data_IF_913942746844
#
_entry.id   IF_913942746844
#
_cell.length_a   1.000
_cell.length_b   1.000
_cell.length_c   1.000
_cell.angle_alpha   90.00
_cell.angle_beta   90.00
_cell.angle_gamma   90.00
#
_symmetry.space_group_name_H-M   'P 1'
#
loop_
_entity.id
_entity.type
_entity.pdbx_description
1 polymer ?
#
# COMPACT_ATOMS: atom_id res chain seq x y z
N UNK A 1 3.40 17.92 19.86
CA UNK A 1 4.04 18.74 19.08
C UNK A 1 4.33 18.68 17.38
N UNK A 2 4.49 19.31 16.30
CA UNK A 2 4.29 18.92 14.91
C UNK A 2 5.50 18.32 14.33
N UNK A 3 5.06 17.68 13.71
CA UNK A 3 6.13 16.77 13.20
C UNK A 3 6.68 17.03 11.40
N UNK A 4 8.00 17.13 11.32
CA UNK A 4 8.73 17.82 10.13
C UNK A 4 8.20 16.73 8.80
N UNK A 5 7.60 17.62 7.90
CA UNK A 5 7.63 16.97 6.51
C UNK A 5 8.89 17.90 5.53
N UNK A 6 9.24 17.15 5.13
CA UNK A 6 10.68 17.91 3.97
C UNK A 6 9.40 17.52 3.08
N UNK A 7 9.96 18.99 1.97
CA UNK A 7 9.22 18.82 0.92
C UNK A 7 9.81 19.30 -0.54
N UNK A 8 10.48 18.91 -2.15
CA UNK A 8 11.28 18.88 -2.82
C UNK A 8 10.01 19.37 -3.61
N UNK A 9 9.63 20.10 -4.71
CA UNK A 9 9.13 19.95 -6.02
C UNK A 9 9.92 19.99 -7.06
N UNK A 10 9.39 19.31 -8.43
CA UNK A 10 9.69 18.81 -9.60
C UNK A 10 10.69 19.42 -10.83
N UNK A 11 10.98 21.14 -10.46
CA UNK A 11 11.66 21.79 -10.91
C UNK A 11 12.49 21.01 -10.95
N UNK A 12 13.70 20.82 -12.12
CA UNK A 12 14.77 20.54 -12.35
C UNK A 12 15.30 21.30 -13.27
N UNK A 13 17.19 21.18 -13.48
CA UNK A 13 18.09 22.30 -14.12
C UNK A 13 18.81 21.53 -14.56
N UNK A 14 20.06 21.72 -15.42
CA UNK A 14 21.18 21.12 -15.62
C UNK A 14 22.37 20.53 -14.49
N UNK A 15 22.03 20.83 -13.22
CA UNK A 15 22.84 20.96 -12.07
C UNK A 15 22.55 19.94 -11.45
N UNK A 16 21.02 19.90 -11.39
CA UNK A 16 20.46 18.77 -10.28
C UNK A 16 19.10 18.09 -11.24
N UNK A 17 19.13 16.77 -11.45
CA UNK A 17 18.14 16.48 -11.76
C UNK A 17 16.85 15.29 -10.88
N UNK A 18 15.81 14.77 -11.20
CA UNK A 18 15.06 14.62 -10.08
C UNK A 18 15.48 13.50 -8.82
N UNK A 19 15.83 12.29 -9.54
CA UNK A 19 16.44 11.73 -8.97
C UNK A 19 17.93 11.75 -7.82
N UNK A 20 18.76 13.09 -8.28
CA UNK A 20 19.48 13.61 -7.40
C UNK A 20 18.67 14.64 -6.32
N UNK A 21 17.69 15.32 -6.43
CA UNK A 21 16.46 16.06 -5.71
C UNK A 21 16.01 15.06 -4.46
N UNK A 22 15.77 13.94 -5.10
CA UNK A 22 15.28 12.79 -4.35
C UNK A 22 16.28 12.29 -2.94
N UNK A 23 17.28 12.42 -3.34
CA UNK A 23 18.38 12.08 -2.90
C UNK A 23 18.92 13.01 -1.88
N UNK A 24 18.75 14.48 -2.23
CA UNK A 24 18.88 15.82 -1.44
C UNK A 24 17.70 15.54 -0.49
N UNK A 25 16.53 15.08 -0.80
CA UNK A 25 14.87 15.01 -0.25
C UNK A 25 15.01 13.91 1.58
N UNK A 26 15.76 13.27 0.79
CA UNK A 26 16.50 12.09 1.46
C UNK A 26 17.36 12.44 2.93
N UNK A 27 18.67 13.34 2.26
CA UNK A 27 19.59 13.18 3.50
C UNK A 27 19.10 14.30 4.18
N UNK A 28 18.14 15.71 3.81
CA UNK A 28 18.10 16.53 4.76
C UNK A 28 16.85 16.00 5.08
N UNK A 29 15.85 15.09 4.72
CA UNK A 29 14.80 14.87 5.97
C UNK A 29 15.61 13.87 7.04
N UNK A 30 16.90 13.52 7.31
CA UNK A 30 17.32 12.70 8.38
C UNK A 30 17.78 11.09 7.82
N UNK A 31 17.28 10.66 6.55
CA UNK A 31 17.39 9.28 6.61
C UNK A 31 18.39 8.92 6.40
N UNK A 32 19.97 9.40 6.49
CA UNK A 32 20.90 8.75 6.40
C UNK A 32 21.51 8.59 7.81
N UNK A 33 20.80 9.15 9.14
CA UNK A 33 20.76 9.15 10.77
C UNK A 33 20.61 7.71 10.84
N UNK A 34 19.88 6.82 9.99
CA UNK A 34 19.78 5.68 10.60
C UNK A 34 20.40 4.86 10.08
N UNK A 35 20.75 3.67 10.75
CA UNK A 35 21.99 2.80 10.79
C UNK A 35 21.77 1.72 10.05
N UNK A 36 22.15 1.32 8.78
CA UNK A 36 21.70 0.59 7.55
C UNK A 36 23.06 -0.34 7.21
N UNK A 37 24.03 -0.54 7.83
CA UNK A 37 25.12 -1.22 7.80
C UNK A 37 24.80 -2.66 8.09
N UNK A 38 24.80 -3.17 7.14
CA UNK A 38 24.55 -4.79 6.86
C UNK A 38 23.22 -5.29 7.52
N UNK A 39 22.09 -4.43 7.49
CA UNK A 39 20.98 -4.42 7.38
C UNK A 39 20.50 -4.91 6.35
N UNK A 40 19.27 -5.78 6.43
CA UNK A 40 18.13 -6.07 5.66
C UNK A 40 17.23 -4.26 5.72
N UNK A 41 16.63 -3.97 4.72
CA UNK A 41 16.26 -2.72 4.55
C UNK A 41 14.87 -3.26 3.59
N UNK A 42 14.06 -2.93 4.25
CA UNK A 42 12.30 -3.88 3.48
C UNK A 42 12.20 -2.24 2.54
N UNK A 43 12.01 -1.85 1.04
CA UNK A 43 11.00 -1.04 0.58
C UNK A 43 10.07 -1.12 -0.07
N UNK A 44 8.72 -0.80 0.62
CA UNK A 44 7.34 -1.21 0.44
C UNK A 44 7.07 -0.30 -0.48
N UNK A 45 6.51 -0.78 -1.92
CA UNK A 45 5.66 0.40 -2.87
C UNK A 45 4.73 -0.78 -3.47
N UNK A 46 3.78 0.17 -4.31
CA UNK A 46 3.37 -0.41 -5.27
C UNK A 46 3.64 -0.54 -6.60
N UNK A 47 3.59 -2.03 -6.87
CA UNK A 47 4.64 -2.53 -8.24
C UNK A 47 3.20 -2.10 -9.45
N UNK A 48 1.78 -1.33 -9.21
CA UNK A 48 0.72 -1.01 -10.61
C UNK A 48 0.30 -2.77 -10.93
N UNK A 49 -1.25 -2.38 -10.79
CA UNK A 49 -1.34 -3.54 -11.71
C UNK A 49 -1.47 -3.36 -12.98
N UNK A 50 -1.21 -4.70 -14.13
CA UNK A 50 -1.02 -4.67 -15.24
C UNK A 50 -1.84 -3.86 -16.52
N UNK A 51 -1.27 -3.14 -16.66
CA UNK A 51 -2.30 -1.71 -17.76
C UNK A 51 -2.67 -0.86 -16.96
N UNK A 52 -1.95 -0.72 -15.88
CA UNK A 52 -2.26 1.15 -15.07
C UNK A 52 -0.97 1.40 -15.40
N UNK A 53 -1.01 2.65 -16.04
CA UNK A 53 0.44 3.39 -16.12
C UNK A 53 0.94 4.80 -15.29
N UNK A 54 0.02 4.98 -14.08
CA UNK A 54 -0.31 6.15 -13.18
C UNK A 54 1.15 5.70 -11.82
N UNK A 55 1.15 4.30 -12.05
CA UNK A 55 2.19 3.85 -10.99
C UNK A 55 3.84 4.67 -10.50
N UNK A 56 4.58 4.47 -9.54
CA UNK A 56 5.68 5.56 -9.57
C UNK A 56 6.14 4.64 -10.06
N UNK A 57 7.55 5.04 -11.43
CA UNK A 57 8.74 4.58 -12.18
C UNK A 57 9.33 3.88 -11.47
N UNK A 58 10.06 2.93 -12.06
CA UNK A 58 11.61 1.91 -11.21
C UNK A 58 12.43 2.93 -10.77
N UNK A 59 12.41 4.13 -11.49
CA UNK A 59 13.74 4.98 -11.19
C UNK A 59 13.46 5.74 -9.95
N UNK A 60 12.32 5.59 -9.31
CA UNK A 60 12.38 6.03 -7.99
C UNK A 60 12.94 4.88 -7.27
N UNK A 61 12.01 3.89 -7.07
CA UNK A 61 12.79 2.76 -6.35
C UNK A 61 14.36 2.59 -6.13
N UNK A 62 14.94 3.02 -7.82
CA UNK A 62 16.08 2.50 -8.01
C UNK A 62 17.08 3.30 -7.16
N UNK A 63 16.42 4.93 -7.11
CA UNK A 63 16.91 6.22 -6.31
C UNK A 63 17.08 5.73 -4.60
N UNK A 64 16.32 5.20 -4.26
CA UNK A 64 16.21 4.88 -2.60
C UNK A 64 16.90 3.47 -2.65
N UNK A 65 16.69 2.37 -3.04
CA UNK A 65 17.60 1.26 -3.17
C UNK A 65 19.37 1.63 -3.26
N UNK A 66 19.82 2.39 -3.99
CA UNK A 66 21.32 2.92 -4.11
C UNK A 66 21.63 3.58 -3.10
N UNK A 67 20.75 5.12 -2.22
CA UNK A 67 20.59 5.54 -1.37
C UNK A 67 21.39 4.77 0.13
N UNK A 68 20.51 3.48 0.21
CA UNK A 68 20.59 2.18 1.20
C UNK A 68 21.84 1.75 1.31
N UNK A 69 22.10 1.54 -0.25
CA UNK A 69 23.39 0.19 -0.67
C UNK A 69 24.56 1.36 -0.35
N UNK A 70 24.82 2.85 -0.58
CA UNK A 70 25.92 3.79 -0.32
C UNK A 70 26.10 3.23 0.87
N UNK A 71 24.93 2.91 1.46
CA UNK A 71 25.36 3.07 3.21
C UNK A 71 25.56 1.83 3.95
N UNK A 72 25.78 0.74 3.06
CA UNK A 72 26.33 -0.56 3.58
C UNK A 72 24.77 -1.53 3.58
N UNK A 73 23.69 -1.01 3.70
CA UNK A 73 22.45 -1.82 3.88
C UNK A 73 22.00 -2.75 2.40
N UNK A 74 21.11 -3.69 3.03
CA UNK A 74 21.20 -4.94 1.62
C UNK A 74 19.61 -4.55 1.29
N UNK A 75 19.07 -3.87 0.27
CA UNK A 75 17.37 -3.39 0.48
C UNK A 75 17.25 -4.31 -0.76
N UNK A 76 15.48 -4.56 -0.47
CA UNK A 76 15.05 -5.25 -1.58
C UNK A 76 13.39 -4.64 -1.60
N UNK A 77 13.10 -4.97 -2.91
CA UNK A 77 11.57 -4.28 -3.11
C UNK A 77 10.84 -5.34 -2.64
N UNK A 78 9.22 -4.71 -2.17
CA UNK A 78 8.54 -5.47 -1.69
C UNK A 78 7.34 -5.34 -1.37
N UNK A 79 6.09 -5.88 -1.88
CA UNK A 79 4.57 -5.74 -1.15
C UNK A 79 3.74 -6.93 -0.91
N UNK A 80 2.67 -7.27 -0.76
CA UNK A 80 2.23 -8.67 -0.51
C UNK A 80 0.63 -9.46 -1.56
N UNK A 81 0.56 -10.13 -1.78
CA UNK A 81 -0.37 -10.78 -2.81
C UNK A 81 -2.01 -10.05 -2.38
N UNK A 82 -2.63 -9.96 -3.50
CA UNK A 82 -4.07 -8.90 -3.49
C UNK A 82 -5.29 -9.91 -3.14
N UNK A 83 -6.06 -9.83 -2.63
CA UNK A 83 -7.29 -10.68 -2.12
C UNK A 83 -8.56 -10.26 -3.44
N UNK A 84 -8.26 -9.44 -4.75
CA UNK A 84 -9.21 -9.36 -5.73
C UNK A 84 -8.42 -9.94 -6.97
N UNK A 85 -9.69 -10.21 -8.14
CA UNK A 85 -9.15 -10.95 -9.30
C UNK A 85 -8.19 -10.04 -9.89
N UNK A 86 -6.80 -10.11 -10.40
CA UNK A 86 -6.10 -9.35 -11.25
C UNK A 86 -4.11 -10.05 -11.02
N UNK A 87 -3.58 -9.46 -11.89
CA UNK A 87 -1.94 -9.69 -12.01
C UNK A 87 -1.91 -10.06 -10.65
N UNK A 88 -1.95 -9.86 -9.37
CA UNK A 88 -1.14 -9.95 -8.11
C UNK A 88 -1.84 -10.98 -7.44
N UNK A 89 -2.42 -11.82 -7.39
CA UNK A 89 -3.15 -12.76 -6.45
C UNK A 89 -2.07 -13.68 -5.93
N UNK A 90 -1.26 -13.97 -6.37
CA UNK A 90 -0.44 -14.80 -6.28
C UNK A 90 1.60 -14.30 -6.40
N UNK A 91 2.23 -15.03 -5.85
CA UNK A 91 3.84 -14.33 -5.73
C UNK A 91 4.57 -14.24 -7.32
N UNK A 92 4.03 -15.63 -8.15
CA UNK A 92 4.33 -15.19 -9.61
C UNK A 92 4.11 -14.92 -10.45
N UNK A 93 2.82 -14.44 -10.52
CA UNK A 93 1.70 -13.60 -10.94
C UNK A 93 1.95 -11.91 -10.94
N UNK A 94 2.49 -11.58 -9.48
CA UNK A 94 2.98 -10.55 -8.92
C UNK A 94 4.53 -10.03 -9.24
N UNK A 95 5.27 -10.99 -9.28
CA UNK A 95 6.29 -10.82 -10.26
C UNK A 95 6.65 -10.48 -11.27
N UNK A 96 5.42 -11.09 -12.23
CA UNK A 96 5.23 -11.12 -13.45
C UNK A 96 4.84 -9.68 -13.69
N UNK A 97 3.89 -9.28 -12.63
CA UNK A 97 3.07 -7.70 -12.88
C UNK A 97 4.52 -7.09 -12.76
N UNK A 98 4.98 -7.01 -11.50
CA UNK A 98 6.46 -6.25 -11.62
C UNK A 98 7.08 -6.31 -12.30
N UNK A 99 7.58 -7.11 -13.03
CA UNK A 99 8.64 -6.89 -14.48
C UNK A 99 7.95 -6.40 -15.64
N UNK A 100 6.38 -6.54 -15.82
CA UNK A 100 5.89 -5.63 -17.04
C UNK A 100 5.67 -4.67 -17.02
N UNK A 101 6.03 -4.29 -15.76
CA UNK A 101 5.92 -2.53 -15.40
C UNK A 101 7.30 -2.09 -15.07
N UNK A 102 8.52 -3.06 -15.10
CA UNK A 102 9.61 -2.65 -15.89
C UNK A 102 10.28 -2.35 -14.33
N UNK A 103 9.91 -3.24 -13.21
CA UNK A 103 10.56 -3.48 -11.57
C UNK A 103 11.37 -4.62 -11.86
N UNK A 104 12.72 -4.88 -11.78
CA UNK A 104 13.53 -5.92 -11.67
C UNK A 104 15.04 -5.44 -11.47
N UNK A 105 15.36 -6.33 -10.79
CA UNK A 105 17.18 -6.10 -10.43
C UNK A 105 17.81 -5.41 -11.70
N UNK A 106 17.68 -5.38 -12.95
CA UNK A 106 18.43 -4.25 -13.76
C UNK A 106 18.12 -3.34 -13.50
N UNK A 107 16.65 -3.05 -13.33
CA UNK A 107 16.21 -1.43 -13.20
C UNK A 107 16.18 -0.65 -12.25
N UNK A 108 16.36 -1.64 -10.99
CA UNK A 108 15.50 -0.83 -9.44
C UNK A 108 16.74 -1.33 -8.67
N UNK A 109 18.20 -1.97 -9.77
CA UNK A 109 19.35 -2.30 -8.55
C UNK A 109 19.28 -3.16 -6.95
N UNK A 110 18.01 -4.04 -7.03
CA UNK A 110 18.01 -4.76 -5.81
C UNK A 110 16.44 -6.07 -6.27
N UNK A 111 16.51 -7.07 -5.46
CA UNK A 111 16.21 -7.85 -5.29
C UNK A 111 14.40 -7.71 -4.69
N UNK A 112 13.43 -7.82 -5.61
CA UNK A 112 12.41 -8.36 -5.36
C UNK A 112 11.50 -9.36 -4.16
N UNK A 113 11.49 -9.26 -3.24
CA UNK A 113 10.47 -10.42 -2.42
C UNK A 113 8.74 -10.02 -2.31
N UNK A 114 8.15 -10.57 -2.93
CA UNK A 114 6.67 -10.77 -2.67
C UNK A 114 6.35 -11.49 -1.00
N UNK A 115 6.16 -10.72 0.09
CA UNK A 115 6.61 -10.83 1.64
C UNK A 115 5.71 -11.68 1.99
N UNK A 116 4.72 -12.06 1.68
CA UNK A 116 3.67 -13.25 1.98
C UNK A 116 3.30 -14.29 1.48
N UNK A 117 4.52 -15.34 0.86
CA UNK A 117 4.94 -15.77 -0.04
C UNK A 117 4.28 -16.57 -1.43
N UNK A 118 4.31 -17.37 -1.54
CA UNK A 118 4.03 -17.61 -2.86
C UNK A 118 2.38 -17.44 -2.86
N UNK A 119 1.40 -18.24 -1.49
CA UNK A 119 0.10 -17.99 -1.75
C UNK A 119 -0.25 -16.88 -1.26
N UNK A 120 0.27 -15.47 -0.80
CA UNK A 120 -0.29 -14.67 0.22
C UNK A 120 -0.26 -15.40 1.68
N UNK A 121 0.28 -16.52 2.30
CA UNK A 121 0.18 -16.97 3.29
C UNK A 121 1.22 -17.32 4.50
N UNK A 122 2.62 -16.74 4.39
CA UNK A 122 3.58 -16.92 4.69
C UNK A 122 3.56 -15.32 5.70
N UNK A 123 2.86 -14.87 6.37
CA UNK A 123 2.29 -14.22 7.42
C UNK A 123 3.20 -13.99 9.18
N UNK A 124 3.09 -13.36 9.71
CA UNK A 124 3.71 -12.69 11.08
C UNK A 124 2.26 -12.65 12.02
N UNK A 125 1.77 -13.11 12.95
CA UNK A 125 0.69 -12.22 13.77
C UNK A 125 1.84 -11.07 14.64
N UNK A 126 1.69 -9.88 14.70
CA UNK A 126 2.13 -8.71 15.10
C UNK A 126 1.01 -8.10 16.00
N UNK A 127 1.07 -7.76 17.69
CA UNK A 127 0.40 -7.53 18.69
C UNK A 127 -0.07 -5.77 18.40
N UNK A 128 -1.08 -5.53 17.97
CA UNK A 128 -1.52 -4.14 17.69
C UNK A 128 -1.63 -3.47 19.18
N UNK A 129 -0.65 -2.88 19.53
CA UNK A 129 -0.37 -2.02 21.09
C UNK A 129 -1.76 -0.87 20.99
N UNK A 130 -2.67 -1.41 21.53
CA UNK A 130 -3.86 0.11 21.61
C UNK A 130 -5.05 0.16 20.25
N UNK A 131 -4.61 -1.07 19.79
CA UNK A 131 -5.69 -1.33 18.68
C UNK A 131 -6.69 -1.72 19.28
N UNK A 132 -8.42 -1.09 18.87
CA UNK A 132 -9.56 -1.30 18.87
C UNK A 132 -10.08 -2.20 18.07
N UNK A 133 -9.75 -2.31 16.99
CA UNK A 133 -10.53 -2.97 16.10
C UNK A 133 -9.40 -4.40 15.37
N UNK A 134 -8.21 -4.08 15.62
CA UNK A 134 -7.36 -5.22 15.37
C UNK A 134 -6.63 -5.53 16.38
N UNK A 135 -6.54 -6.98 17.15
CA UNK A 135 -5.50 -6.92 17.99
C UNK A 135 -4.32 -7.73 17.73
N UNK A 136 -4.00 -8.56 16.37
CA UNK A 136 -2.60 -9.28 16.00
C UNK A 136 -2.96 -8.83 14.54
N UNK A 137 -2.48 -8.29 14.26
CA UNK A 137 -1.97 -7.65 12.74
C UNK A 137 -1.38 -8.83 11.82
N UNK A 138 -2.15 -9.27 10.81
CA UNK A 138 -1.57 -10.58 9.86
C UNK A 138 -0.70 -9.53 8.92
N UNK A 139 0.80 -9.70 8.88
CA UNK A 139 1.62 -8.88 8.41
C UNK A 139 2.43 -10.00 7.32
N UNK A 140 2.98 -9.72 6.44
CA UNK A 140 3.78 -10.32 5.57
C UNK A 140 5.11 -10.54 6.14
N UNK A 141 5.68 -11.92 5.88
CA UNK A 141 6.33 -12.41 6.76
C UNK A 141 8.14 -11.10 6.62
N UNK A 142 8.13 -11.70 5.47
CA UNK A 142 9.79 -10.71 4.94
C UNK A 142 9.86 -8.81 4.95
N UNK A 143 8.38 -8.31 5.23
CA UNK A 143 8.17 -6.78 5.75
C UNK A 143 9.08 -7.22 7.58
N UNK A 144 8.34 -8.26 8.01
CA UNK A 144 8.37 -7.95 9.44
C UNK A 144 10.22 -8.58 9.70
N UNK A 145 10.95 -9.14 8.75
CA UNK A 145 12.12 -10.07 8.70
C UNK A 145 13.00 -9.03 8.48
N UNK A 146 12.76 -7.94 8.05
CA UNK A 146 13.42 -7.17 7.60
C UNK A 146 14.05 -5.80 9.11
N UNK A 147 15.37 -5.50 9.08
CA UNK A 147 15.44 -4.48 10.09
C UNK A 147 15.09 -3.13 10.10
N UNK A 148 15.04 -2.76 8.66
CA UNK A 148 14.48 -1.36 8.64
C UNK A 148 13.80 -1.60 7.64
N UNK A 149 12.40 -0.59 7.48
CA UNK A 149 11.50 0.00 6.86
C UNK A 149 11.44 0.95 6.38
N UNK A 150 10.85 1.40 4.81
CA UNK A 150 11.14 1.74 4.10
C UNK A 150 9.71 2.12 3.25
N UNK A 151 8.71 3.30 3.55
CA UNK A 151 7.73 3.19 2.72
C UNK A 151 7.84 3.77 1.42
N UNK A 152 7.56 3.99 -0.13
CA UNK A 152 7.91 4.45 -1.19
C UNK A 152 6.69 4.60 -1.80
N UNK A 153 5.57 5.72 -1.63
CA UNK A 153 3.89 5.80 -1.68
C UNK A 153 4.09 6.97 -2.74
N UNK A 154 2.88 6.10 -3.56
CA UNK A 154 2.58 7.03 -4.96
C UNK A 154 1.34 7.42 -4.29
N UNK A 155 1.07 8.92 -3.93
CA UNK A 155 0.09 9.34 -3.55
C UNK A 155 -1.34 9.47 -4.69
N UNK A 156 -2.30 9.17 -4.06
CA UNK A 156 -3.34 9.21 -5.21
C UNK A 156 -4.94 8.91 -4.56
N UNK A 157 -5.98 9.46 -5.42
CA UNK A 157 -7.46 8.98 -5.38
C UNK A 157 -7.67 7.30 -4.77
N UNK A 158 -8.25 7.19 -3.79
CA UNK A 158 -9.21 5.37 -3.87
C UNK A 158 -10.33 5.56 -3.27
N UNK A 159 -11.16 4.44 -3.93
CA UNK A 159 -12.42 4.37 -3.91
C UNK A 159 -13.16 3.72 -2.35
N UNK A 160 -12.70 3.49 -1.99
CA UNK A 160 -12.82 2.90 -0.42
C UNK A 160 -12.30 3.42 0.39
N UNK A 161 -10.95 4.23 0.55
CA UNK A 161 -10.07 5.09 1.58
C UNK A 161 -10.10 6.38 1.57
N UNK A 162 -10.74 6.52 0.88
CA UNK A 162 -10.88 8.27 -0.05
C UNK A 162 -9.39 8.78 -0.59
N UNK A 163 -8.59 8.37 -0.40
CA UNK A 163 -6.79 8.34 -0.83
C UNK A 163 -5.83 7.07 -0.46
N UNK A 164 -4.94 7.00 -1.44
CA UNK A 164 -4.01 5.50 -1.22
C UNK A 164 -2.78 6.68 -0.79
N UNK A 165 -2.30 7.15 0.29
CA UNK A 165 -1.45 7.23 0.53
C UNK A 165 0.27 6.32 1.14
N UNK A 166 0.77 7.09 2.41
CA UNK A 166 1.29 6.24 3.12
C UNK A 166 1.03 5.31 3.76
N UNK A 167 -0.16 5.52 4.90
CA UNK A 167 -1.16 4.42 5.48
C UNK A 167 -1.22 3.39 4.91
N UNK A 168 -1.61 3.56 3.83
CA UNK A 168 -2.47 2.85 3.17
C UNK A 168 -1.72 2.15 2.62
N UNK A 169 -0.63 2.39 1.80
CA UNK A 169 0.93 1.86 1.72
C UNK A 169 1.32 0.50 2.60
N UNK A 170 1.40 0.96 3.51
CA UNK A 170 1.71 0.04 5.10
C UNK A 170 0.73 -0.67 5.19
N UNK A 171 -0.69 -0.14 5.61
CA UNK A 171 -1.35 -0.89 6.38
C UNK A 171 -1.90 -1.90 5.32
N UNK A 172 -2.55 -1.82 4.53
CA UNK A 172 -3.19 -2.61 3.38
C UNK A 172 -2.27 -3.45 3.00
N UNK A 173 -1.14 -2.79 2.47
CA UNK A 173 0.03 -3.29 1.68
C UNK A 173 1.13 -4.25 2.10
N UNK A 174 1.33 -4.25 3.29
CA UNK A 174 2.17 -5.11 4.23
C UNK A 174 1.36 -6.22 4.71
N UNK A 175 -0.29 -6.05 5.15
CA UNK A 175 -1.02 -7.13 5.76
C UNK A 175 -1.18 -8.23 4.00
N UNK A 176 -0.99 -9.22 4.99
CA UNK A 176 -1.62 -11.00 4.38
C UNK A 176 -2.26 -11.16 3.44
N UNK A 177 -2.51 -12.12 2.87
CA UNK A 177 -4.27 -12.39 2.27
C UNK A 177 -5.02 -11.98 3.57
N UNK A 178 -4.60 -12.84 4.61
CA UNK A 178 -6.07 -13.05 5.67
C UNK A 178 -5.73 -11.86 6.10
N UNK A 179 -4.76 -10.64 6.47
CA UNK A 179 -4.75 -9.79 6.90
C UNK A 179 -5.76 -8.35 6.06
N UNK A 180 -5.23 -8.78 4.85
CA UNK A 180 -6.22 -7.79 3.80
C UNK A 180 -7.92 -8.05 3.84
N UNK A 181 -8.35 -9.49 4.44
CA UNK A 181 -9.44 -9.84 4.69
C UNK A 181 -9.82 -9.51 6.13
N UNK A 182 -8.61 -9.59 6.86
CA UNK A 182 -9.59 -8.95 8.18
C UNK A 182 -9.83 -7.41 7.78
N UNK A 183 -9.38 -6.39 7.40
CA UNK A 183 -9.45 -5.24 6.93
C UNK A 183 -10.54 -4.73 5.89
N UNK A 184 -10.58 -5.68 4.90
CA UNK A 184 -11.41 -5.69 4.13
C UNK A 184 -13.56 -5.94 4.08
N UNK A 185 -13.33 -6.83 5.38
CA UNK A 185 -14.30 -7.96 5.48
C UNK A 185 -14.19 -8.60 7.10
N UNK A 186 -16.09 -8.72 7.54
CA UNK A 186 -15.38 -9.07 8.50
C UNK A 186 -15.01 -11.19 8.71
N UNK A 187 -14.02 -11.18 7.38
CA UNK A 187 -13.26 -12.40 7.47
C UNK A 187 -13.57 -13.53 6.78
N UNK A 188 -14.82 -13.75 5.78
CA UNK A 188 -14.77 -14.94 5.49
C UNK A 188 -15.64 -15.05 4.38
N UNK A 189 -14.49 -15.75 3.23
CA UNK A 189 -14.87 -15.93 1.38
C UNK A 189 -16.29 -16.36 1.08
N UNK A 190 -16.94 -16.16 0.15
CA UNK A 190 -17.88 -17.14 -0.38
C UNK A 190 -17.36 -17.53 -2.20
N UNK A 191 -18.40 -18.22 -2.76
CA UNK A 191 -17.93 -19.06 -3.87
C UNK A 191 -19.08 -18.28 -4.69
N UNK A 192 -18.85 -17.31 -5.84
CA UNK A 192 -19.36 -17.01 -6.87
C UNK A 192 -19.83 -18.29 -8.28
N UNK A 193 -21.10 -19.26 -7.78
CA UNK A 193 -20.93 -20.01 -8.35
C UNK A 193 -21.08 -20.17 -9.75
N UNK A 194 -21.27 -18.95 -10.45
CA UNK A 194 -21.33 -18.92 -12.10
C UNK A 194 -20.44 -19.21 -12.58
N UNK A 195 -19.10 -18.87 -11.98
CA UNK A 195 -17.79 -19.30 -12.26
C UNK A 195 -17.15 -20.44 -11.62
N UNK A 196 -17.90 -20.79 -11.11
CA UNK A 196 -17.17 -22.33 -10.08
C UNK A 196 -17.02 -23.39 -11.17
N UNK A 197 -16.31 -24.18 -11.26
CA UNK A 197 -16.42 -25.34 -11.92
C UNK A 197 -16.39 -26.76 -10.75
N UNK A 198 -16.20 -26.65 -9.90
CA UNK A 198 -16.10 -27.43 -8.95
C UNK A 198 -14.83 -28.77 -8.61
N UNK A 199 -13.87 -27.91 -9.39
CA UNK A 199 -12.22 -28.11 -9.49
C UNK A 199 -11.91 -28.90 -7.89
N UNK A 200 -12.45 -28.19 -6.95
CA UNK A 200 -12.41 -29.60 -6.06
C UNK A 200 -10.49 -28.40 -4.94
N UNK A 201 -10.16 -27.49 -5.88
CA UNK A 201 -9.10 -26.62 -5.53
C UNK A 201 -8.79 -26.08 -3.99
N UNK A 202 -10.02 -25.35 -3.72
CA UNK A 202 -9.90 -24.31 -2.57
C UNK A 202 -10.48 -25.98 -1.18
N UNK A 203 -10.99 -26.88 -1.72
CA UNK A 203 -11.01 -27.65 -0.50
C UNK A 203 -9.69 -28.23 -0.13
N UNK A 204 -9.09 -28.59 -1.42
CA UNK A 204 -7.59 -29.45 -0.91
C UNK A 204 -6.52 -28.80 -0.57
N UNK A 205 -6.33 -27.34 -0.68
CA UNK A 205 -6.11 -26.25 0.11
C UNK A 205 -5.97 -26.02 1.81
N UNK A 206 -7.41 -25.87 2.05
CA UNK A 206 -8.48 -25.84 3.21
C UNK A 206 -7.77 -26.80 4.33
N UNK A 207 -7.14 -25.87 4.99
CA UNK A 207 -6.72 -26.97 6.25
C UNK A 207 -7.86 -27.17 7.13
N UNK A 208 -9.14 -26.53 7.03
CA UNK A 208 -10.31 -26.29 8.15
C UNK A 208 -11.56 -27.56 7.65
N UNK A 209 -11.30 -27.71 6.51
CA UNK A 209 -12.39 -28.37 5.61
C UNK A 209 -13.55 -27.73 5.39
N UNK A 210 -13.60 -26.46 5.06
CA UNK A 210 -14.44 -25.09 5.10
C UNK A 210 -14.93 -25.10 3.81
N UNK A 211 -14.76 -25.36 2.44
CA UNK A 211 -15.09 -25.75 1.25
C UNK A 211 -15.57 -27.09 1.41
N UNK A 212 -16.56 -27.06 0.61
CA UNK A 212 -17.66 -28.11 0.59
C UNK A 212 -17.86 -28.15 -1.00
N UNK A 213 -18.03 -29.38 -1.84
CA UNK A 213 -18.48 -29.39 -3.62
C UNK A 213 -19.35 -30.43 -3.48
N UNK A 214 -20.62 -29.69 -3.83
CA UNK A 214 -22.06 -30.03 -4.22
C UNK A 214 -22.66 -30.06 -4.98
N UNK A 215 -23.00 -30.84 -6.13
CA UNK A 215 -23.79 -30.47 -7.24
C UNK A 215 -23.02 -29.82 -8.45
N UNK A 216 -21.54 -30.42 -8.37
CA UNK A 216 -20.60 -30.01 -9.16
C UNK A 216 -19.95 -28.25 -7.84
N UNK A 217 -20.66 -27.97 -8.02
CA UNK A 217 -19.97 -26.59 -6.88
C UNK A 217 -19.45 -26.30 -5.69
N UNK A 218 -18.73 -25.61 -5.49
CA UNK A 218 -18.31 -25.02 -4.06
C UNK A 218 -19.18 -24.01 -3.80
N UNK A 219 -19.64 -24.52 -2.00
CA UNK A 219 -19.80 -23.45 -1.19
C UNK A 219 -18.73 -23.48 0.14
N UNK A 220 -18.44 -22.51 0.93
CA UNK A 220 -17.70 -22.31 1.69
C UNK A 220 -18.59 -22.59 3.56
N UNK A 221 -18.95 -23.22 4.56
CA UNK A 221 -18.98 -23.16 5.37
C UNK A 221 -18.56 -22.45 6.17
N UNK A 222 -19.49 -21.34 6.53
CA UNK A 222 -18.59 -20.30 7.38
C UNK A 222 -18.57 -20.49 8.96
N UNK A 223 -18.71 -21.82 9.61
CA UNK A 223 -18.24 -22.26 10.59
C UNK A 223 -16.99 -22.68 11.21
N UNK A 224 -16.61 -23.45 9.52
CA UNK A 224 -15.19 -24.15 9.82
C UNK A 224 -14.45 -22.96 9.30
N UNK A 225 -14.81 -21.69 8.41
CA UNK A 225 -13.90 -20.85 7.70
C UNK A 225 -13.21 -20.12 8.77
N UNK A 226 -12.00 -20.10 8.87
CA UNK A 226 -11.09 -18.96 9.65
C UNK A 226 -10.57 -17.78 8.84
N UNK A 227 -11.19 -17.64 7.85
CA UNK A 227 -10.39 -16.50 7.50
C UNK A 227 -9.33 -15.93 5.96
N UNK A 228 -8.62 -17.23 6.28
CA UNK A 228 -7.35 -17.23 5.55
C UNK A 228 -6.78 -16.63 4.20
N UNK A 229 -7.94 -17.02 3.43
CA UNK A 229 -7.64 -16.34 2.23
C UNK A 229 -7.34 -17.80 1.22
N UNK A 230 -6.59 -18.51 1.85
CA UNK A 230 -5.86 -19.37 0.69
C UNK A 230 -6.48 -19.66 -0.40
N UNK A 231 -8.03 -20.47 -0.13
CA UNK A 231 -8.92 -20.81 -1.62
C UNK A 231 -9.35 -19.82 -2.58
N UNK A 232 -8.84 -18.60 -2.12
CA UNK A 232 -8.56 -17.48 -3.06
C UNK A 232 -7.47 -17.65 -3.76
N UNK A 233 -6.08 -17.82 -3.35
CA UNK A 233 -5.23 -17.91 -4.23
C UNK A 233 -5.22 -19.38 -5.01
N UNK A 234 -6.05 -20.31 -5.23
CA UNK A 234 -5.91 -21.33 -5.58
C UNK A 234 -6.89 -21.48 -6.46
N UNK A 235 -7.72 -20.68 -6.47
CA UNK A 235 -9.00 -21.44 -7.76
C UNK A 235 -8.67 -20.40 -8.93
N UNK A 236 -8.53 -21.40 -10.10
CA UNK A 236 -8.39 -20.73 -11.61
C UNK A 236 -9.33 -20.02 -11.80
N UNK A 237 -10.59 -20.35 -11.80
CA UNK A 237 -11.79 -19.14 -11.84
C UNK A 237 -11.99 -18.13 -11.23
N UNK A 238 -11.14 -17.61 -10.39
CA UNK A 238 -11.68 -16.71 -9.71
C UNK A 238 -13.38 -16.77 -8.80
N UNK A 239 -14.00 -18.20 -9.03
CA UNK A 239 -14.68 -17.87 -8.01
C UNK A 239 -15.38 -18.16 -6.68
N UNK A 240 -13.79 -18.24 -5.86
CA UNK A 240 -13.62 -17.57 -4.40
C UNK A 240 -13.59 -16.18 -4.14
N UNK A 241 -14.44 -15.73 -3.78
CA UNK A 241 -14.17 -13.86 -3.85
C UNK A 241 -14.39 -13.46 -1.92
N UNK A 242 -14.78 -12.47 -2.11
CA UNK A 242 -14.92 -11.65 -0.69
C UNK A 242 -16.13 -10.94 -0.35
N UNK A 243 -16.48 -10.25 0.09
CA UNK A 243 -17.81 -9.53 0.31
C UNK A 243 -17.04 -8.40 0.65
N UNK A 244 -17.18 -7.00 -0.26
CA UNK A 244 -16.52 -5.93 0.32
C UNK A 244 -17.05 -5.41 1.75
N UNK A 245 -17.57 -5.34 2.06
CA UNK A 245 -18.90 -5.21 2.83
C UNK A 245 -18.38 -4.39 4.79
N UNK A 246 -17.00 -4.42 4.51
CA UNK A 246 -16.89 -3.28 5.86
C UNK A 246 -17.01 -1.99 5.57
N UNK A 247 -17.08 -1.72 6.56
CA UNK A 247 -17.43 0.38 6.48
C UNK A 247 -15.94 1.02 5.84
N UNK A 248 -16.15 2.18 4.96
CA UNK A 248 -15.38 2.67 4.64
C UNK A 248 -14.55 3.59 5.51
N UNK A 249 -15.21 3.85 6.86
CA UNK A 249 -14.37 4.40 8.17
C UNK A 249 -13.89 3.68 9.34
N UNK A 250 -14.32 2.07 9.46
CA UNK A 250 -13.73 0.95 10.08
C UNK A 250 -12.34 0.81 9.07
N UNK A 251 -12.74 -0.07 7.67
CA UNK A 251 -11.51 0.16 7.00
C UNK A 251 -10.16 0.79 7.18
N UNK A 252 -9.99 2.46 7.68
CA UNK A 252 -9.07 3.39 7.75
C UNK A 252 -8.76 3.37 8.84
N UNK A 253 -9.65 2.93 10.24
CA UNK A 253 -9.01 2.14 11.06
C UNK A 253 -8.14 1.18 11.31
N UNK A 254 -8.68 0.22 10.32
CA UNK A 254 -7.79 -1.03 10.28
C UNK A 254 -6.61 -1.29 9.51
N UNK A 255 -6.47 0.44 8.52
CA UNK A 255 -5.37 0.59 7.62
C UNK A 255 -4.67 1.21 9.02
N UNK A 256 -4.95 1.83 9.45
CA UNK A 256 -4.23 2.59 10.60
C UNK A 256 -3.60 1.53 11.96
N UNK A 257 -4.35 1.11 12.28
CA UNK A 257 -3.42 -0.36 13.27
C UNK A 257 -2.91 -1.62 12.64
N UNK A 258 -2.90 -1.82 11.28
CA UNK A 258 -2.03 -2.09 10.52
C UNK A 258 -1.04 -1.86 10.20
N UNK A 259 -0.95 -0.34 10.33
CA UNK A 259 -0.10 0.47 9.79
C UNK A 259 1.20 0.32 11.09
N UNK A 260 0.44 0.79 12.58
CA UNK A 260 0.89 0.23 13.72
C UNK A 260 2.00 -0.69 13.67
N UNK A 261 0.91 -2.05 13.76
CA UNK A 261 2.58 -3.37 13.38
C UNK A 261 3.64 -2.85 12.81
N UNK A 262 3.14 -2.52 11.97
CA UNK A 262 4.49 -2.43 10.93
C UNK A 262 5.28 -1.54 11.61
N UNK A 263 5.34 -0.63 11.57
CA UNK A 263 6.14 0.54 12.46
C UNK A 263 6.44 0.57 13.46
N UNK A 264 6.06 0.01 14.44
CA UNK A 264 6.44 -0.02 16.02
C UNK A 264 7.56 -0.39 16.08
N UNK A 265 8.56 -0.23 17.17
CA UNK A 265 9.53 -0.51 17.53
C UNK A 265 10.91 -0.72 16.76
N UNK A 266 10.87 -0.26 15.08
CA UNK A 266 12.04 -0.68 14.21
C UNK A 266 12.18 0.92 14.07
N UNK A 267 12.96 0.77 13.04
CA UNK A 267 13.86 2.00 12.19
C UNK A 267 13.03 2.25 11.04
N UNK A 268 12.31 3.46 10.95
CA UNK A 268 11.23 3.38 9.46
C UNK A 268 11.38 4.68 9.45
N UNK A 269 11.29 4.89 7.72
CA UNK A 269 10.86 6.42 6.75
C UNK A 269 10.21 6.36 5.70
N UNK A 270 9.46 7.10 5.81
CA UNK A 270 8.41 7.18 4.94
C UNK A 270 8.81 8.31 3.59
N UNK A 271 8.74 8.06 2.13
CA UNK A 271 8.90 9.11 0.87
C UNK A 271 7.16 8.62 0.19
N UNK A 272 6.90 9.86 0.26
CA UNK A 272 5.40 10.10 -0.63
C UNK A 272 5.76 10.73 -2.00
N UNK A 273 5.72 10.27 -3.40
CA UNK A 273 5.54 10.82 -4.47
C UNK A 273 4.26 11.44 -4.99
N UNK A 274 3.92 12.74 -4.76
CA UNK A 274 2.53 13.42 -5.23
C UNK A 274 2.72 13.63 -6.77
N UNK A 275 2.60 13.06 -7.66
CA UNK A 275 2.80 12.82 -8.87
C UNK A 275 1.71 12.23 -9.62
N UNK A 276 1.63 11.98 -10.91
CA UNK A 276 0.18 11.12 -11.51
C UNK A 276 -0.50 11.33 -10.57
N UNK A 277 -1.34 11.92 -10.02
CA UNK A 277 -2.52 11.41 -8.84
C UNK A 277 -3.56 11.12 -9.14
N UNK A 278 -3.93 9.51 -9.89
CA UNK A 278 -5.16 9.45 -10.70
C UNK A 278 -6.31 9.32 -9.46
N UNK A 279 -7.50 9.52 -9.99
CA UNK A 279 -8.98 9.25 -9.03
C UNK A 279 -9.07 8.32 -8.16
N UNK A 280 -8.36 6.89 -8.88
CA UNK A 280 -8.79 5.60 -8.26
C UNK A 280 -7.01 5.26 -7.80
N UNK A 281 -7.51 3.70 -7.24
CA UNK A 281 -6.13 3.00 -7.16
C UNK A 281 -5.21 2.33 -7.87
N UNK A 282 -3.88 2.41 -8.02
CA UNK A 282 -2.82 2.15 -8.77
C UNK A 282 -3.51 0.27 -8.68
N UNK A 283 -4.25 -0.14 -7.98
CA UNK A 283 -4.61 -1.92 -8.00
C UNK A 283 -6.10 -2.12 -8.97
N UNK A 284 -6.26 -0.88 -9.56
CA UNK A 284 -6.78 -0.99 -10.81
C UNK A 284 -5.94 -1.11 -12.51
N UNK A 285 -6.60 -2.13 -13.19
CA UNK A 285 -5.88 -1.82 -14.52
C UNK A 285 -6.16 -0.84 -15.74
N UNK A 286 -7.08 -0.22 -15.09
CA UNK A 286 -7.28 1.08 -15.86
C UNK A 286 -6.72 2.36 -15.04
N UNK A 287 -5.96 3.23 -15.27
CA UNK A 287 -6.05 4.00 -14.63
C UNK A 287 -6.50 5.54 -15.58
N UNK A 288 -7.42 6.44 -15.01
CA UNK A 288 -7.58 7.70 -15.61
C UNK A 288 -6.47 8.93 -15.54
N UNK A 289 -6.24 9.61 -15.99
CA UNK A 289 -5.90 11.22 -16.27
C UNK A 289 -5.69 11.37 -14.82
N UNK A 290 -4.57 12.66 -14.44
CA UNK A 290 -4.14 12.96 -12.89
C UNK A 290 -5.42 13.87 -12.88
N UNK A 291 -5.90 14.07 -11.52
CA UNK A 291 -7.03 14.99 -11.27
C UNK A 291 -6.36 16.54 -10.81
N UNK A 292 -4.83 16.69 -10.86
CA UNK A 292 -4.47 17.86 -10.69
C UNK A 292 -2.97 17.94 -11.20
N UNK A 293 -2.25 18.81 -10.99
CA UNK A 293 -0.45 18.77 -11.61
C UNK A 293 -0.26 18.22 -10.79
N UNK A 294 1.11 17.75 -11.19
CA UNK A 294 2.54 17.14 -10.12
C UNK A 294 2.79 18.10 -9.19
N UNK A 295 2.88 17.17 -8.18
CA UNK A 295 3.15 18.46 -7.68
C UNK A 295 4.61 18.49 -6.25
N UNK A 296 5.12 17.20 -6.37
CA UNK A 296 6.57 17.02 -5.83
C UNK A 296 7.12 15.93 -4.83
N UNK A 297 7.78 15.84 -4.49
CA UNK A 297 8.42 14.81 -3.74
C UNK A 297 8.20 15.06 -1.70
N UNK A 298 7.68 14.51 -0.82
CA UNK A 298 7.70 14.59 0.28
C UNK A 298 8.39 13.50 1.24
N UNK A 299 8.67 13.85 2.29
CA UNK A 299 9.66 12.73 3.08
C UNK A 299 9.43 12.70 4.41
N UNK A 300 8.96 12.01 5.59
CA UNK A 300 9.15 12.51 7.31
C UNK A 300 9.27 10.96 8.03
N UNK A 301 9.65 11.26 8.85
CA UNK A 301 10.15 9.71 9.84
C UNK A 301 8.53 9.58 10.54
N UNK A 302 7.21 10.98 10.30
CA UNK A 302 5.82 10.62 10.94
C UNK A 302 4.76 10.34 9.34
N UNK A 303 4.38 8.79 9.24
CA UNK A 303 3.63 8.66 8.56
C UNK A 303 2.21 9.39 8.18
N UNK A 304 1.98 9.64 9.52
CA UNK A 304 0.69 10.93 9.27
C UNK A 304 0.40 12.12 8.85
N UNK A 305 1.72 13.13 9.52
CA UNK A 305 1.76 13.99 9.26
C UNK A 305 2.34 13.86 7.89
N UNK A 306 3.00 13.35 7.64
CA UNK A 306 3.39 12.77 5.92
C UNK A 306 1.98 13.03 4.97
N UNK A 307 0.88 12.37 5.05
CA UNK A 307 -0.02 12.43 4.62
C UNK A 307 -0.88 13.45 4.62
N UNK A 308 -1.41 13.73 6.05
CA UNK A 308 -1.69 15.12 6.39
C UNK A 308 -0.73 16.22 4.85
N UNK A 309 0.28 16.46 4.51
CA UNK A 309 0.60 17.03 3.68
C UNK A 309 1.08 17.23 2.61
N UNK A 310 0.60 15.87 2.35
CA UNK A 310 0.19 15.19 0.89
C UNK A 310 -1.31 16.02 0.52
N UNK A 311 -2.48 15.15 1.44
CA UNK A 311 -3.61 15.53 0.88
C UNK A 311 -3.89 17.36 0.91
N UNK A 312 -3.55 17.68 1.65
CA UNK A 312 -3.19 19.23 2.11
C UNK A 312 -2.54 19.68 0.60
N UNK A 313 -1.43 19.52 0.18
CA UNK A 313 -0.66 19.76 -1.37
C UNK A 313 -1.61 19.48 -2.38
N UNK A 314 -2.43 18.08 -2.22
CA UNK A 314 -3.13 17.87 -3.67
C UNK A 314 -4.58 19.13 -3.59
N UNK A 315 -5.72 19.63 -2.54
CA UNK A 315 -6.10 20.35 -2.01
C UNK A 315 -5.71 21.73 -2.72
N UNK A 316 -4.71 22.11 -2.28
CA UNK A 316 -3.99 23.15 -2.93
C UNK A 316 -4.19 23.65 -3.93
N UNK A 317 -4.22 22.56 -4.95
CA UNK A 317 -3.69 22.43 -6.47
C UNK A 317 -5.41 23.23 -6.96
N UNK A 318 -5.36 23.65 -8.30
CA UNK A 318 -6.39 23.57 -9.60
C UNK A 318 -6.46 22.04 -10.00
N UNK A 319 -7.61 21.52 -9.94
CA UNK A 319 -8.18 20.24 -11.07
C UNK A 319 -7.65 20.95 -12.11
N UNK A 320 -6.85 19.59 -13.09
CA UNK A 320 -6.97 19.54 -14.33
C UNK A 320 -8.23 19.09 -15.16
N UNK A 321 -8.14 20.22 -16.52
CA UNK A 321 -9.28 20.59 -17.31
C UNK A 321 -9.73 18.94 -17.64
N UNK A 322 -10.86 18.80 -17.89
CA UNK A 322 -11.33 17.42 -18.22
C UNK A 322 -11.03 15.98 -17.58
N UNK A 323 -10.59 16.25 -16.15
CA UNK A 323 -10.38 14.81 -15.03
C UNK A 323 -11.41 14.75 -14.62
N UNK A 324 -11.35 13.69 -13.70
CA UNK A 324 -12.42 13.54 -13.13
C UNK A 324 -13.02 14.52 -11.93
N UNK A 325 -11.60 15.54 -11.32
CA UNK A 325 -12.24 16.44 -10.87
C UNK A 325 -11.87 17.88 -11.10
N UNK A 326 -12.62 17.88 -12.95
CA UNK A 326 -12.62 19.47 -13.39
C UNK A 326 -14.19 19.67 -12.57
N UNK A 327 -13.89 21.12 -12.53
CA UNK A 327 -15.00 22.13 -12.29
C UNK A 327 -15.06 22.02 -10.59
N UNK A 328 -13.78 21.40 -9.95
CA UNK A 328 -13.77 21.59 -8.49
C UNK A 328 -13.18 22.97 -8.39
N UNK A 329 -13.31 23.25 -7.17
CA UNK A 329 -12.87 25.13 -6.78
C UNK A 329 -12.13 24.34 -5.85
N UNK A 330 -10.50 25.02 -6.05
CA UNK A 330 -9.38 24.96 -5.40
C UNK A 330 -9.12 25.26 -4.46
N UNK A 331 -10.22 25.48 -3.38
CA UNK A 331 -9.85 25.16 -2.32
C UNK A 331 -11.17 24.26 -1.37
N UNK A 332 -11.22 23.25 -2.14
CA UNK A 332 -12.21 21.57 -1.96
C UNK A 332 -11.40 20.83 -1.93
N UNK A 333 -12.00 19.94 -1.02
CA UNK A 333 -11.45 18.15 -0.42
C UNK A 333 -11.85 17.54 -1.79
N UNK A 334 -10.97 17.75 -2.78
CA UNK A 334 -11.13 16.94 -3.96
C UNK A 334 -10.90 15.43 -3.80
N UNK A 335 -10.78 14.60 -2.54
CA UNK A 335 -10.88 13.34 -2.17
C UNK A 335 -12.11 13.14 -2.17
N UNK A 336 -12.95 14.09 -0.81
CA UNK A 336 -14.46 13.72 -0.54
C UNK A 336 -15.16 14.23 -1.39
N UNK A 337 -14.99 14.63 -2.65
CA UNK A 337 -15.73 14.92 -3.71
C UNK A 337 -15.69 13.88 -4.52
N UNK A 338 -14.38 13.55 -4.93
CA UNK A 338 -14.30 12.06 -5.93
C UNK A 338 -15.13 11.28 -5.41
N UNK A 339 -14.82 10.86 -3.96
CA UNK A 339 -15.13 9.73 -3.35
C UNK A 339 -15.99 9.90 -2.03
N UNK A 340 -17.44 10.48 -2.49
CA UNK A 340 -18.30 11.07 -1.01
C UNK A 340 -18.55 9.97 -0.29
N UNK A 341 -18.28 8.99 -0.65
CA UNK A 341 -18.94 7.65 0.65
C UNK A 341 -17.88 7.22 1.39
N UNK A 342 -17.09 8.20 1.59
CA UNK A 342 -15.59 7.69 1.82
C UNK A 342 -15.37 8.86 3.39
N UNK A 343 -14.83 8.70 4.05
CA UNK A 343 -14.18 8.81 5.16
C UNK A 343 -12.33 8.88 5.94
N UNK A 344 -11.80 9.60 4.62
CA UNK A 344 -10.09 9.23 4.81
C UNK A 344 -9.78 10.25 5.87
N UNK A 345 -9.91 10.84 6.70
CA UNK A 345 -9.78 11.44 8.10
C UNK A 345 -10.03 10.71 8.72
N UNK A 346 -10.81 9.87 8.63
CA UNK A 346 -10.40 8.37 10.20
C UNK A 346 -9.28 7.63 10.04
N UNK A 347 -8.84 7.53 9.13
CA UNK A 347 -7.15 7.15 9.28
C UNK A 347 -6.12 7.68 9.65
N UNK A 348 -6.35 9.09 9.67
CA UNK A 348 -5.13 9.44 10.27
C UNK A 348 -5.51 10.52 12.03
N UNK A 349 -6.90 10.43 11.97
CA UNK A 349 -7.32 10.64 13.38
C UNK A 349 -6.98 9.49 14.04
N UNK A 350 -7.14 8.40 13.37
CA UNK A 350 -7.25 6.91 14.09
C UNK A 350 -5.36 6.91 14.59
N UNK A 351 -5.09 6.75 13.34
CA UNK A 351 -3.52 7.01 13.47
C UNK A 351 -2.83 7.71 14.74
N UNK A 352 -3.51 9.01 14.54
CA UNK A 352 -2.92 9.73 15.90
C UNK A 352 -3.27 9.30 17.40
N UNK A 353 -4.72 9.11 17.53
CA UNK A 353 -5.22 8.34 18.76
C UNK A 353 -4.32 7.13 19.01
N UNK A 354 -3.70 6.53 18.48
CA UNK A 354 -2.95 5.12 18.45
C UNK A 354 -1.67 5.56 18.25
N UNK A 355 -0.99 6.89 18.71
CA UNK A 355 0.10 7.08 18.36
C UNK A 355 1.19 6.70 17.97
N UNK A 356 0.96 6.65 16.11
CA UNK A 356 1.98 6.71 14.97
C UNK A 356 2.23 7.75 14.89
N UNK A 357 1.66 8.97 14.43
CA UNK A 357 2.18 10.05 14.24
C UNK A 357 1.18 11.24 14.91
N UNK A 358 1.26 12.06 14.27
CA UNK A 358 0.43 13.77 14.78
C UNK A 358 0.01 14.37 13.23
N UNK A 359 -1.11 14.62 13.19
CA UNK A 359 -1.82 15.39 12.21
C UNK A 359 -1.44 16.67 11.86
N UNK A 360 -0.29 17.49 12.91
CA UNK A 360 0.17 18.13 13.07
C UNK A 360 1.77 18.57 12.17
N UNK A 361 1.85 19.35 11.36
CA UNK A 361 3.28 19.79 10.95
C UNK A 361 3.94 20.76 10.32
N UNK A 362 5.20 20.36 10.37
CA UNK A 362 6.03 21.91 9.92
C UNK A 362 6.45 21.21 8.05
N UNK A 363 5.94 22.38 7.44
CA UNK A 363 6.15 21.74 5.83
C UNK A 363 7.91 22.59 5.76
N UNK A 364 8.78 22.03 5.98
CA UNK A 364 10.37 22.05 5.41
C UNK A 364 10.84 22.19 3.91
N UNK A 365 10.24 23.37 3.36
CA UNK A 365 11.12 23.26 1.82
C UNK A 365 12.41 23.25 1.46
N UNK A 366 12.90 22.22 0.73
CA UNK A 366 14.26 22.27 0.25
C UNK A 366 14.63 22.51 -1.34
#
# INVERSE_FOLDING_TARGET
MASKVYFADLRADIHENLQQKLTRLMKTAGMGDIDFQDKFVAIKLHFGEPGNLAFLRPNWARTVADFVKERGGKPFLTDCNTLYVGGRKNALNHMDSAMLNGFNPMTTGCQIIIADGLKGSDEVEVPVAGGEYVKNAKIGRAVMDADVFISLTHFKGHEEAGFGGCLKNIGMGCGSRAGKMEQHNAGKPHVAEKYCIGCGQCRRICAHGAPIIENGKAHIDHDKCVGCGRCIAVCPKDAVQINWDESTTNLNYKIAEYTKAVVDGRPCFHISLVIDVSPNCDCHSENDMAIVPNVGMFASFDPVALDMACVDAVNAQTPLRGSAADGDPCDHDHFQRLHPDTNWRSCLEHGEKIGIGTRDYELVKI
#
